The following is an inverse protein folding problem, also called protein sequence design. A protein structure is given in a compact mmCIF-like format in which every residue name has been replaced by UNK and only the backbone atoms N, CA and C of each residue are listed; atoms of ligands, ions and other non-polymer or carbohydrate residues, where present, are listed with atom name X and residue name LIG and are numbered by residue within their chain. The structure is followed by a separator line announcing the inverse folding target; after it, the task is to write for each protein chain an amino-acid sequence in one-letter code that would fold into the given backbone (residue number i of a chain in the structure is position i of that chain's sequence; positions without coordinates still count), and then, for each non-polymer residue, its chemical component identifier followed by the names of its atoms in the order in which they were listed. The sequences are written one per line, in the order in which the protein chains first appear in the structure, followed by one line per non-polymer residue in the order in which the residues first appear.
data_IF_643582397950
#
_entry.id   IF_643582397950
#
_cell.length_a   1.000
_cell.length_b   1.000
_cell.length_c   1.000
_cell.angle_alpha   90.00
_cell.angle_beta   90.00
_cell.angle_gamma   90.00
#
_symmetry.space_group_name_H-M   'P 1'
#
loop_
_entity.id
_entity.type
_entity.pdbx_description
1 polymer ?
#
# COMPACT_ATOMS: atom_id res chain seq x y z
N UNK A 1 -25.76 3.30 -18.05
CA UNK A 1 -25.36 4.88 -18.61
C UNK A 1 -24.40 5.65 -17.38
N UNK A 2 -24.13 5.33 -16.02
CA UNK A 2 -23.36 6.16 -15.18
C UNK A 2 -21.50 5.91 -15.71
N UNK A 3 -21.32 4.29 -15.97
CA UNK A 3 -19.93 4.19 -16.39
C UNK A 3 -19.28 4.74 -17.74
N UNK A 4 -20.29 5.05 -18.96
CA UNK A 4 -19.86 6.01 -19.79
C UNK A 4 -19.22 7.40 -19.74
N UNK A 5 -20.50 7.69 -18.49
CA UNK A 5 -19.98 9.29 -18.53
C UNK A 5 -18.82 9.11 -17.83
N UNK A 6 -18.24 8.23 -16.65
CA UNK A 6 -17.47 8.47 -15.73
C UNK A 6 -15.88 7.99 -17.05
N UNK A 7 -16.00 6.94 -17.79
CA UNK A 7 -14.90 7.17 -18.59
C UNK A 7 -14.76 8.23 -19.45
N UNK A 8 -15.65 9.20 -19.95
CA UNK A 8 -15.75 9.92 -20.63
C UNK A 8 -15.26 11.51 -20.00
N UNK A 9 -15.24 11.41 -18.59
CA UNK A 9 -14.20 12.02 -17.78
C UNK A 9 -12.64 12.06 -17.92
N UNK A 10 -12.87 10.41 -17.68
CA UNK A 10 -11.43 10.39 -17.57
C UNK A 10 -10.30 10.39 -19.02
N UNK A 11 -11.34 10.37 -19.75
CA UNK A 11 -10.84 10.38 -21.56
C UNK A 11 -11.06 11.95 -21.77
N UNK A 12 -11.45 12.89 -21.01
CA UNK A 12 -11.64 14.44 -21.58
C UNK A 12 -10.45 14.83 -20.83
N UNK A 13 -9.51 14.31 -19.99
CA UNK A 13 -8.40 14.64 -19.14
C UNK A 13 -9.16 15.16 -17.92
N UNK A 14 -10.08 15.09 -17.38
CA UNK A 14 -10.77 14.81 -15.93
C UNK A 14 -9.62 14.68 -14.77
N UNK A 15 -9.00 13.83 -14.99
CA UNK A 15 -7.93 13.51 -14.17
C UNK A 15 -6.87 14.32 -13.77
N UNK A 16 -6.69 15.21 -15.08
CA UNK A 16 -5.50 16.09 -15.26
C UNK A 16 -6.22 17.38 -14.15
N UNK A 17 -6.96 17.76 -14.49
CA UNK A 17 -8.36 19.05 -14.37
C UNK A 17 -8.33 18.74 -12.66
N UNK A 18 -8.72 17.77 -12.32
CA UNK A 18 -8.82 17.33 -10.81
C UNK A 18 -7.69 17.49 -10.00
N UNK A 19 -6.30 16.74 -10.41
CA UNK A 19 -5.07 17.21 -9.85
C UNK A 19 -4.33 18.45 -9.78
N UNK A 20 -4.59 19.24 -11.09
CA UNK A 20 -4.18 20.31 -11.25
C UNK A 20 -4.90 21.45 -10.50
N UNK A 21 -6.34 20.88 -9.96
CA UNK A 21 -7.10 22.12 -8.79
C UNK A 21 -6.54 21.93 -7.57
N UNK A 22 -6.18 20.30 -7.01
CA UNK A 22 -6.02 20.15 -6.03
C UNK A 22 -4.40 20.64 -5.60
N UNK A 23 -3.58 21.17 -6.67
CA UNK A 23 -2.02 21.57 -6.60
C UNK A 23 -2.06 23.05 -6.31
N UNK A 24 -3.31 23.16 -7.31
CA UNK A 24 -3.40 24.81 -6.89
C UNK A 24 -4.23 25.51 -5.92
N UNK A 25 -5.04 24.74 -5.26
CA UNK A 25 -6.63 25.28 -4.48
C UNK A 25 -6.16 24.08 -3.37
N UNK A 26 -5.16 23.06 -2.91
CA UNK A 26 -5.71 22.14 -1.89
C UNK A 26 -5.46 22.77 -0.54
N UNK A 27 -4.97 24.23 -0.35
CA UNK A 27 -4.78 24.52 0.86
C UNK A 27 -6.62 25.35 1.17
N UNK A 28 -7.43 24.77 0.47
CA UNK A 28 -9.17 25.02 0.28
C UNK A 28 -9.95 23.87 0.72
N UNK A 29 -10.48 23.38 2.52
CA UNK A 29 -10.84 22.12 2.32
C UNK A 29 -12.12 22.52 1.20
N UNK A 30 -12.74 22.91 1.47
CA UNK A 30 -14.27 22.73 0.37
C UNK A 30 -14.07 22.72 -1.18
N UNK A 31 -12.68 22.67 -1.59
CA UNK A 31 -12.37 22.30 -3.22
C UNK A 31 -11.67 21.08 -2.70
N UNK A 32 -10.67 20.94 -1.68
CA UNK A 32 -10.47 20.03 -1.56
C UNK A 32 -11.16 18.34 -1.17
N UNK A 33 -12.17 18.58 -0.42
CA UNK A 33 -13.40 17.71 -0.07
C UNK A 33 -13.77 16.90 -1.49
N UNK A 34 -14.00 18.12 -1.99
CA UNK A 34 -14.58 17.35 -3.25
C UNK A 34 -14.13 16.86 -4.49
N UNK A 35 -12.81 17.55 -4.68
CA UNK A 35 -11.59 16.72 -5.56
C UNK A 35 -11.21 15.56 -5.10
N UNK A 36 -11.39 15.24 -3.37
CA UNK A 36 -10.88 13.81 -3.29
C UNK A 36 -12.58 12.38 -2.96
N UNK A 37 -13.43 13.27 -3.27
CA UNK A 37 -14.17 12.66 -3.82
C UNK A 37 -14.27 12.05 -5.02
N UNK A 38 -14.02 13.04 -6.12
CA UNK A 38 -14.09 12.95 -7.33
C UNK A 38 -12.95 11.69 -7.57
N UNK A 39 -11.93 12.06 -7.75
CA UNK A 39 -11.00 11.01 -7.11
C UNK A 39 -11.19 9.74 -6.45
N UNK A 40 -11.50 9.53 -6.00
CA UNK A 40 -12.60 8.42 -4.91
C UNK A 40 -13.33 7.35 -6.21
N UNK A 41 -14.14 8.35 -6.59
CA UNK A 41 -15.08 7.70 -7.57
C UNK A 41 -14.38 7.62 -8.83
N UNK A 42 -13.26 7.97 -9.17
CA UNK A 42 -12.68 7.21 -10.62
C UNK A 42 -11.53 6.23 -9.85
N UNK A 43 -11.30 6.48 -8.94
CA UNK A 43 -10.59 4.97 -8.54
C UNK A 43 -11.45 3.63 -8.31
N UNK A 44 -12.16 3.66 -8.12
CA UNK A 44 -13.30 2.46 -8.28
C UNK A 44 -13.33 1.51 -9.46
N UNK A 45 -12.90 2.38 -10.66
CA UNK A 45 -12.44 1.53 -11.93
C UNK A 45 -10.79 1.31 -12.13
N UNK A 46 -10.55 0.01 -12.24
CA UNK A 46 -9.32 -0.01 -12.75
C UNK A 46 -8.21 0.78 -13.69
N UNK A 47 -9.01 1.35 -15.08
CA UNK A 47 -8.22 2.25 -15.57
C UNK A 47 -8.51 3.70 -14.92
N UNK A 48 -8.97 3.81 -14.01
CA UNK A 48 -9.09 5.28 -12.99
C UNK A 48 -8.17 4.84 -12.38
N UNK A 49 -7.51 3.80 -11.44
CA UNK A 49 -6.35 3.96 -10.82
C UNK A 49 -5.15 4.00 -11.29
N UNK A 50 -5.41 3.15 -12.46
CA UNK A 50 -3.71 3.21 -13.65
C UNK A 50 -3.48 4.71 -13.62
N UNK A 51 -4.44 5.24 -14.04
CA UNK A 51 -4.39 6.97 -14.39
C UNK A 51 -3.90 7.59 -13.61
N UNK A 52 -4.93 7.66 -12.28
CA UNK A 52 -4.18 8.33 -11.02
C UNK A 52 -2.83 8.35 -10.82
N UNK A 53 -2.84 6.96 -10.53
CA UNK A 53 -1.23 6.52 -10.02
C UNK A 53 -0.55 7.28 -10.97
N UNK A 54 -0.36 7.08 -12.62
CA UNK A 54 0.41 7.78 -13.67
C UNK A 54 0.56 9.06 -13.58
N UNK A 55 -0.58 9.74 -12.92
CA UNK A 55 -0.30 11.12 -13.03
C UNK A 55 -0.36 12.24 -11.34
N UNK A 56 0.09 11.05 -10.44
CA UNK A 56 0.59 11.64 -8.71
C UNK A 56 -0.32 11.69 -8.18
N UNK A 57 -1.78 11.02 -8.69
CA UNK A 57 -3.14 11.17 -7.64
C UNK A 57 -2.56 10.51 -6.04
N UNK A 58 -1.74 9.70 -6.07
CA UNK A 58 -1.66 8.96 -4.73
C UNK A 58 -0.81 10.03 -3.56
N UNK A 59 0.52 10.96 -4.51
CA UNK A 59 0.87 12.29 -3.81
C UNK A 59 -0.46 13.03 -3.08
N UNK A 60 -0.87 13.91 -4.33
CA UNK A 60 -1.82 14.49 -4.00
C UNK A 60 -2.92 13.94 -2.94
N UNK A 61 -3.53 13.03 -3.07
CA UNK A 61 -3.87 12.55 -2.21
C UNK A 61 -3.63 12.79 -0.20
N UNK A 62 -2.10 12.15 -0.48
CA UNK A 62 -1.32 12.31 0.72
C UNK A 62 -1.06 13.81 1.02
N UNK A 63 -0.78 14.45 0.34
CA UNK A 63 -0.49 15.64 0.53
C UNK A 63 -1.67 16.68 1.13
N UNK A 64 -3.18 16.26 0.58
CA UNK A 64 -4.18 16.87 0.30
C UNK A 64 -4.65 15.98 2.21
N UNK A 65 -4.47 15.26 3.03
CA UNK A 65 -4.38 14.23 4.27
C UNK A 65 -3.55 15.03 5.15
N UNK A 66 -2.26 15.55 4.70
CA UNK A 66 -0.98 16.23 5.79
C UNK A 66 -1.92 17.93 5.80
N UNK A 67 -2.15 18.32 4.43
CA UNK A 67 -2.36 19.89 4.85
C UNK A 67 -4.28 19.92 5.79
N UNK A 68 -4.66 18.86 5.70
CA UNK A 68 -6.07 19.00 6.32
C UNK A 68 -6.14 17.87 7.79
N UNK A 69 -5.21 17.82 8.10
CA UNK A 69 -5.66 16.41 9.85
C UNK A 69 -5.85 16.54 10.10
N UNK A 70 -7.29 17.20 10.91
CA UNK A 70 -8.50 17.15 11.14
C UNK A 70 -9.83 17.45 10.68
N UNK A 71 -9.82 17.54 9.02
CA UNK A 71 -10.67 17.72 8.42
C UNK A 71 -11.52 16.37 8.16
N UNK A 72 -12.62 15.78 9.04
CA UNK A 72 -12.86 14.27 9.02
C UNK A 72 -13.31 14.01 7.44
N UNK A 73 -13.93 15.08 6.36
CA UNK A 73 -14.95 14.95 5.31
C UNK A 73 -13.43 14.29 4.14
N UNK A 74 -12.24 15.20 4.24
CA UNK A 74 -11.37 15.61 3.75
C UNK A 74 -10.44 13.43 3.55
N UNK A 75 -10.42 13.66 4.84
CA UNK A 75 -9.47 12.36 5.38
C UNK A 75 -10.22 10.85 5.35
N UNK A 76 -11.61 11.47 5.09
CA UNK A 76 -12.58 10.15 4.82
C UNK A 76 -12.32 9.60 3.41
N UNK A 77 -12.96 10.76 2.20
CA UNK A 77 -12.88 10.62 1.24
C UNK A 77 -11.03 10.23 0.39
N UNK A 78 -10.62 10.84 0.93
CA UNK A 78 -8.65 10.42 0.76
C UNK A 78 -8.36 9.13 0.97
N UNK A 79 -8.82 8.68 2.45
CA UNK A 79 -8.70 7.56 3.18
C UNK A 79 -9.19 6.37 2.03
N UNK A 80 -10.46 6.76 1.50
CA UNK A 80 -11.37 6.09 0.47
C UNK A 80 -10.78 5.85 -0.58
N UNK A 81 -9.84 7.04 -1.30
CA UNK A 81 -9.70 6.61 -2.71
C UNK A 81 -8.24 5.94 -2.34
N UNK A 82 -7.74 5.74 -1.26
CA UNK A 82 -6.55 5.61 -0.82
C UNK A 82 -6.53 3.85 -0.63
N UNK A 83 -7.81 3.47 0.05
CA UNK A 83 -8.21 2.14 -0.24
C UNK A 83 -8.42 1.42 -1.28
N UNK A 84 -9.35 1.95 -2.59
CA UNK A 84 -9.67 1.86 -4.07
C UNK A 84 -7.98 1.74 -4.89
N UNK A 85 -7.46 2.57 -4.27
CA UNK A 85 -6.59 2.34 -5.19
C UNK A 85 -5.10 1.46 -5.10
N UNK A 86 -5.65 0.89 -3.95
CA UNK A 86 -4.56 -0.17 -3.29
C UNK A 86 -5.39 -1.06 -3.40
N UNK A 87 -6.37 -1.64 -3.99
CA UNK A 87 -6.70 -2.61 -4.78
C UNK A 87 -6.02 -3.44 -5.79
N UNK A 88 -5.09 -2.54 -6.28
CA UNK A 88 -4.19 -3.02 -7.32
C UNK A 88 -2.93 -3.06 -6.26
N UNK A 89 -2.33 -4.20 -6.10
CA UNK A 89 -0.85 -4.46 -5.63
C UNK A 89 -0.28 -3.75 -5.97
N UNK A 90 0.27 -3.09 -7.00
CA UNK A 90 1.60 -2.25 -8.53
C UNK A 90 1.25 -0.66 -7.32
N UNK A 91 0.13 -0.58 -6.91
CA UNK A 91 -0.15 0.91 -6.27
C UNK A 91 0.36 0.95 -4.76
N UNK A 92 0.26 -0.24 -4.03
CA UNK A 92 0.21 -0.07 -2.14
C UNK A 92 1.62 0.32 -2.27
N UNK A 93 3.05 -0.19 -3.08
CA UNK A 93 3.94 0.50 -2.80
C UNK A 93 4.70 1.78 -2.76
N UNK A 94 3.85 2.38 -3.89
CA UNK A 94 3.66 3.63 -4.27
C UNK A 94 3.09 4.56 -3.37
N UNK A 95 2.11 4.24 -2.48
CA UNK A 95 1.44 5.00 -1.55
C UNK A 95 2.50 4.79 -0.43
N UNK A 96 2.43 4.01 -0.34
CA UNK A 96 3.41 3.52 1.03
C UNK A 96 4.71 4.08 0.78
N UNK A 97 5.45 4.12 -0.07
CA UNK A 97 6.70 4.81 0.15
C UNK A 97 6.63 6.70 0.08
N UNK A 98 5.41 7.24 -0.65
CA UNK A 98 4.75 8.42 -1.01
C UNK A 98 4.44 8.87 0.87
N UNK A 99 4.50 8.33 2.23
CA UNK A 99 4.12 8.37 3.41
C UNK A 99 2.48 7.98 3.80
N UNK A 100 1.96 7.48 2.80
CA UNK A 100 0.22 7.52 2.68
C UNK A 100 -0.20 6.84 4.14
N UNK A 101 0.72 5.67 4.79
CA UNK A 101 0.44 4.79 5.51
C UNK A 101 0.39 5.34 6.99
N UNK A 102 1.10 6.77 7.22
CA UNK A 102 1.58 7.23 7.94
C UNK A 102 0.39 8.65 8.11
N UNK A 103 -0.03 9.12 7.07
CA UNK A 103 -1.35 9.48 7.22
C UNK A 103 -2.65 9.18 7.10
N UNK A 104 -2.95 7.98 7.18
CA UNK A 104 -4.14 6.67 7.35
C UNK A 104 -4.02 6.37 8.28
N UNK A 105 -2.85 6.26 9.35
CA UNK A 105 -2.79 6.00 10.16
C UNK A 105 -3.02 7.25 11.67
N UNK A 106 -2.44 8.36 10.97
CA UNK A 106 -2.88 9.72 11.70
C UNK A 106 -4.16 9.70 11.42
N UNK A 107 -4.86 9.51 10.41
CA UNK A 107 -6.47 9.75 10.23
C UNK A 107 -7.09 8.56 10.97
N UNK A 108 -6.58 7.26 11.12
CA UNK A 108 -7.67 6.62 12.10
C UNK A 108 -7.65 6.75 13.50
N UNK A 109 -6.91 8.42 14.17
CA UNK A 109 -7.24 8.40 15.34
C UNK A 109 -8.55 9.39 15.55
N UNK A 110 -9.21 9.66 14.22
CA UNK A 110 -10.51 10.22 14.57
C UNK A 110 -11.70 8.74 14.19
N UNK A 111 -12.91 9.33 15.37
CA UNK A 111 -13.57 8.00 15.34
C UNK A 111 -14.21 7.97 14.11
N UNK A 112 -14.60 9.05 13.17
CA UNK A 112 -15.44 8.74 12.03
C UNK A 112 -14.60 8.34 11.03
N UNK A 113 -13.18 8.78 11.00
CA UNK A 113 -12.41 8.11 9.93
C UNK A 113 -11.82 6.47 10.39
N UNK A 114 -11.69 6.04 11.44
CA UNK A 114 -11.55 4.75 12.29
C UNK A 114 -11.35 3.58 11.32
N UNK A 115 -12.91 3.44 11.03
CA UNK A 115 -13.13 2.20 10.15
C UNK A 115 -12.78 2.06 8.85
N UNK A 116 -12.42 3.20 7.91
CA UNK A 116 -11.90 3.22 6.93
C UNK A 116 -10.26 2.84 6.42
N UNK A 117 -9.86 4.08 8.05
CA UNK A 117 -8.45 3.97 7.78
C UNK A 117 -7.85 2.97 8.42
N UNK A 118 -8.39 1.77 9.37
CA UNK A 118 -7.77 0.12 9.09
C UNK A 118 -7.98 -0.29 8.55
N UNK A 119 -9.10 -0.80 7.46
CA UNK A 119 -9.43 -1.25 7.12
C UNK A 119 -8.47 -0.94 5.41
N UNK A 120 -7.94 0.46 5.35
CA UNK A 120 -7.05 0.89 4.45
C UNK A 120 -5.82 0.68 4.76
N UNK A 121 -5.22 0.24 6.18
CA UNK A 121 -3.83 0.07 6.74
C UNK A 121 -3.71 -1.75 6.33
N UNK A 122 -4.52 -2.27 6.33
CA UNK A 122 -4.71 -3.69 6.33
C UNK A 122 -4.39 -4.08 4.86
N UNK A 123 -5.24 -3.36 3.63
CA UNK A 123 -4.60 -3.39 2.44
C UNK A 123 -3.30 -3.26 2.08
N UNK A 124 -2.79 -1.86 2.32
CA UNK A 124 -1.61 -1.60 1.78
C UNK A 124 -0.49 -2.20 2.57
N UNK A 125 -0.75 -3.31 3.98
CA UNK A 125 -0.04 -4.04 4.07
C UNK A 125 0.20 -5.36 3.52
N UNK A 126 -0.92 -5.75 2.02
CA UNK A 126 -1.16 -6.59 1.92
C UNK A 126 -2.07 -7.67 2.28
N UNK A 127 -2.84 -7.77 3.34
CA UNK A 127 -3.42 -8.84 4.29
C UNK A 127 -4.94 -8.72 3.93
N UNK A 128 -5.24 -8.68 2.43
CA UNK A 128 -6.32 -8.66 1.72
C UNK A 128 -7.45 -10.02 1.76
N UNK A 129 -6.44 -11.08 2.73
CA UNK A 129 -7.66 -12.33 3.32
C UNK A 129 -8.24 -12.33 4.40
N UNK A 130 -7.38 -11.16 4.98
CA UNK A 130 -7.83 -11.24 6.43
C UNK A 130 -9.47 -10.34 6.53
N UNK A 131 -9.40 -9.19 5.65
CA UNK A 131 -10.71 -8.47 5.21
C UNK A 131 -11.68 -8.98 4.66
N UNK A 132 -11.69 -10.32 3.67
CA UNK A 132 -12.40 -11.54 2.99
C UNK A 132 -13.32 -11.96 4.21
N UNK A 133 -11.66 -12.33 5.37
CA UNK A 133 -12.71 -13.24 6.46
C UNK A 133 -13.38 -12.72 7.39
N UNK A 134 -13.42 -11.44 7.80
CA UNK A 134 -14.08 -10.52 8.43
C UNK A 134 -15.42 -10.19 8.15
N UNK A 135 -15.71 -10.44 6.71
CA UNK A 135 -16.94 -9.92 6.19
C UNK A 135 -17.76 -11.33 5.81
N UNK A 136 -17.14 -12.60 5.80
CA UNK A 136 -17.68 -13.87 5.08
C UNK A 136 -17.89 -14.57 6.70
N UNK A 137 -17.29 -13.91 7.89
CA UNK A 137 -17.67 -14.85 8.99
C UNK A 137 -19.14 -14.15 10.07
N UNK A 138 -20.26 -14.65 9.89
CA UNK A 138 -21.15 -14.50 10.55
C UNK A 138 -20.78 -14.05 12.17
N UNK A 139 -21.56 -12.79 12.79
CA UNK A 139 -21.30 -12.69 13.66
C UNK A 139 -21.12 -13.57 15.29
N UNK A 140 -21.56 -14.93 14.90
CA UNK A 140 -21.30 -15.96 16.14
C UNK A 140 -20.11 -17.06 16.14
N UNK A 141 -19.28 -16.90 14.98
CA UNK A 141 -18.47 -17.86 15.13
C UNK A 141 -17.32 -17.45 15.44
N UNK A 142 -16.71 -16.28 16.12
CA UNK A 142 -15.54 -15.55 16.77
C UNK A 142 -14.64 -16.56 17.86
N UNK A 143 -15.99 -17.17 18.20
CA UNK A 143 -15.52 -18.47 19.47
C UNK A 143 -14.73 -19.68 19.05
N UNK A 144 -14.96 -19.91 17.97
CA UNK A 144 -14.13 -20.97 17.39
C UNK A 144 -12.98 -21.05 16.83
N UNK A 145 -12.23 -19.55 16.95
CA UNK A 145 -11.09 -19.39 16.48
C UNK A 145 -9.98 -20.28 16.93
N UNK A 146 -10.37 -20.69 18.25
CA UNK A 146 -9.21 -21.62 19.05
C UNK A 146 -9.20 -23.18 18.46
N UNK A 147 -9.52 -23.58 17.24
CA UNK A 147 -9.27 -24.52 16.65
C UNK A 147 -8.26 -24.38 15.69
N UNK A 148 -7.08 -25.02 15.58
CA UNK A 148 -5.86 -25.01 14.32
C UNK A 148 -6.48 -25.68 13.46
N UNK A 149 -7.09 -24.77 11.91
CA UNK A 149 -7.64 -25.69 11.36
C UNK A 149 -6.35 -26.31 10.38
N UNK A 150 -5.42 -26.96 10.72
CA UNK A 150 -4.56 -27.69 10.53
C UNK A 150 -4.39 -29.07 11.24
N UNK A 151 -5.14 -29.31 12.14
CA UNK A 151 -5.32 -30.35 13.06
C UNK A 151 -3.29 -30.56 13.46
N UNK A 152 -2.46 -29.76 13.56
CA UNK A 152 -0.96 -30.13 14.02
C UNK A 152 -0.75 -29.51 15.22
N UNK A 153 -0.66 -30.66 16.09
CA UNK A 153 0.25 -30.29 17.63
C UNK A 153 -0.34 -29.45 18.22
N UNK A 154 -1.36 -29.78 19.37
CA UNK A 154 -0.76 -30.09 20.48
C UNK A 154 -1.34 -30.98 21.70
N UNK A 155 -0.63 -32.61 21.50
CA UNK A 155 -1.34 -33.09 22.71
C UNK A 155 -0.94 -32.08 24.36
N UNK A 156 -2.05 -32.17 24.96
CA UNK A 156 -2.29 -31.17 26.16
C UNK A 156 -1.75 -32.39 27.33
N UNK A 157 -0.59 -31.87 27.59
CA UNK A 157 -0.19 -32.31 28.68
C UNK A 157 -0.91 -31.26 29.82
N UNK A 158 -2.13 -31.69 30.63
CA UNK A 158 -2.27 -31.05 31.53
C UNK A 158 -1.67 -31.07 33.06
N UNK A 159 -0.72 -30.22 32.70
CA UNK A 159 -0.80 -29.84 34.48
C UNK A 159 -1.49 -29.78 35.49
N UNK A 160 -2.15 -30.57 36.16
CA UNK A 160 -2.63 -30.52 37.57
C UNK A 160 -2.08 -29.91 38.28
N UNK A 161 -1.84 -28.91 38.78
CA UNK A 161 -1.27 -28.73 40.25
C UNK A 161 -2.54 -29.54 41.13
N UNK A 162 -2.14 -30.45 41.84
CA UNK A 162 -2.61 -30.65 42.99
C UNK A 162 -1.57 -31.76 44.21
N UNK A 163 -1.29 -30.58 45.05
CA UNK A 163 -0.74 -30.98 46.81
C UNK A 163 -1.29 -32.38 47.08
N UNK A 164 -0.60 -33.57 47.37
CA UNK A 164 -0.46 -33.92 48.29
C UNK A 164 0.39 -35.33 48.35
N UNK A 165 1.68 -35.00 49.53
CA UNK A 165 2.26 -36.57 49.89
C UNK A 165 2.70 -37.52 49.73
N UNK A 166 3.28 -38.47 49.84
CA UNK A 166 4.16 -39.53 50.86
C UNK A 166 4.97 -40.56 49.88
N UNK A 167 5.83 -40.74 49.75
CA UNK A 167 6.40 -41.76 50.45
C UNK A 167 6.67 -43.36 49.34
N UNK A 168 8.18 -43.55 49.29
CA UNK A 168 8.69 -44.97 48.81
C UNK A 168 8.65 -45.56 47.64
N UNK A 169 9.02 -46.53 46.75
CA UNK A 169 10.67 -46.80 46.93
C UNK A 169 10.43 -47.89 45.95
N UNK A 170 11.64 -48.64 45.52
CA UNK A 170 11.79 -49.52 44.92
C UNK A 170 12.12 -49.50 43.13
N UNK A 171 12.83 -50.03 42.22
CA UNK A 171 12.73 -50.74 41.53
C UNK A 171 12.56 -51.21 40.35
N UNK A 172 13.27 -51.28 39.05
CA UNK A 172 13.52 -52.50 38.62
C UNK A 172 13.81 -51.81 37.33
N UNK A 173 15.31 -52.37 37.18
CA UNK A 173 16.26 -52.77 36.01
C UNK A 173 15.25 -53.34 34.69
N UNK A 174 15.37 -52.71 33.60
CA UNK A 174 17.08 -53.36 32.85
C UNK A 174 17.06 -53.00 31.02
N UNK A 175 18.22 -52.99 30.39
CA UNK A 175 17.91 -53.69 29.20
C UNK A 175 17.61 -52.45 27.83
N UNK A 176 18.95 -51.70 27.28
CA UNK A 176 19.46 -51.45 25.90
C UNK A 176 19.42 -53.11 25.35
N UNK A 177 19.01 -53.06 23.90
CA UNK A 177 20.81 -52.94 23.31
C UNK A 177 20.04 -52.17 21.74
N UNK A 178 20.62 -51.28 20.94
CA UNK A 178 21.71 -51.31 19.98
C UNK A 178 21.50 -52.20 18.49
N UNK A 179 21.05 -51.46 17.55
CA UNK A 179 21.94 -51.71 16.28
C UNK A 179 21.98 -50.01 15.61
N UNK A 180 23.01 -49.78 14.73
CA UNK A 180 23.36 -48.90 13.94
C UNK A 180 23.48 -49.87 12.49
N UNK A 181 23.07 -48.68 11.99
CA UNK A 181 23.88 -49.25 10.28
C UNK A 181 23.55 -47.84 8.76
N UNK A 182 24.28 -47.17 8.62
CA UNK A 182 24.43 -46.91 7.30
C UNK A 182 23.71 -45.76 6.44
N UNK A 183 23.78 -44.44 6.34
CA UNK A 183 24.41 -44.00 5.12
C UNK A 183 24.50 -44.19 4.48
N UNK A 184 23.73 -43.15 2.91
CA UNK A 184 23.61 -42.67 1.82
C UNK A 184 22.92 -41.75 1.69
N UNK A 185 23.33 -40.32 1.25
CA UNK A 185 24.05 -39.91 0.43
C UNK A 185 23.55 -39.30 -0.50
N UNK A 186 23.07 -38.08 -0.73
CA UNK A 186 23.18 -37.69 -2.27
C UNK A 186 22.71 -36.28 -2.39
N UNK A 187 23.35 -35.47 -2.66
CA UNK A 187 23.47 -34.09 -2.84
C UNK A 187 22.82 -33.68 -4.87
N UNK A 188 22.64 -32.21 -4.94
CA UNK A 188 22.52 -31.67 -6.31
C UNK A 188 20.46 -31.13 -6.07
N UNK A 189 20.63 -30.10 -6.54
CA UNK A 189 21.80 -29.25 -7.07
C UNK A 189 20.95 -28.09 -7.29
N UNK A 190 22.12 -26.63 -6.37
CA UNK A 190 20.96 -25.38 -7.13
C UNK A 190 21.23 -25.08 -8.14
N UNK A 191 20.26 -24.08 -8.55
CA UNK A 191 20.19 -23.23 -9.50
C UNK A 191 19.16 -22.17 -9.23
N UNK A 192 19.65 -20.72 -9.33
CA UNK A 192 19.45 -19.99 -9.14
C UNK A 192 19.30 -18.67 -10.48
N UNK A 193 17.88 -18.37 -10.47
CA UNK A 193 18.11 -17.18 -11.91
C UNK A 193 17.89 -16.06 -11.21
N UNK A 194 19.71 -16.07 -12.29
CA UNK A 194 19.81 -14.07 -12.43
C UNK A 194 18.84 -13.17 -12.48
N UNK A 195 18.98 -12.22 -12.27
CA UNK A 195 18.46 -10.95 -12.32
C UNK A 195 19.68 -10.68 -13.27
N UNK A 196 18.81 -10.66 -14.98
CA UNK A 196 19.29 -9.77 -15.88
C UNK A 196 18.97 -8.01 -15.74
N UNK A 197 20.09 -7.56 -15.98
CA UNK A 197 20.56 -5.85 -15.63
C UNK A 197 20.69 -6.08 -17.04
N UNK A 198 20.37 -4.83 -17.74
CA UNK A 198 20.52 -4.34 -18.85
C UNK A 198 19.86 -2.72 -19.08
N UNK A 199 21.55 -2.38 -19.45
CA UNK A 199 21.76 -0.96 -19.95
C UNK A 199 21.12 0.13 -20.05
N UNK A 200 21.99 0.92 -18.91
CA UNK A 200 22.23 2.89 -19.12
C UNK A 200 22.95 2.84 -20.59
N UNK A 201 22.65 3.45 -21.20
CA UNK A 201 23.74 3.75 -22.41
C UNK A 201 23.70 5.56 -21.55
N UNK A 202 25.24 5.88 -21.61
CA UNK A 202 25.71 6.86 -21.58
C UNK A 202 26.32 7.07 -22.49
N UNK A 203 25.92 8.74 -22.95
CA UNK A 203 27.43 9.46 -23.91
C UNK A 203 26.12 9.36 -25.85
N UNK A 204 26.47 10.85 -26.25
CA UNK A 204 27.33 12.07 -26.16
C UNK A 204 27.28 13.11 -27.10
N UNK A 205 27.57 14.15 -26.88
CA UNK A 205 26.46 14.82 -28.19
C UNK A 205 27.00 16.46 -27.70
N UNK A 206 27.66 16.85 -27.42
CA UNK A 206 28.41 17.56 -27.68
C UNK A 206 29.27 18.47 -29.27
N UNK A 207 29.68 19.65 -29.14
CA UNK A 207 29.38 20.60 -30.28
C UNK A 207 28.28 21.05 -31.13
N UNK A 208 28.23 22.39 -31.09
CA UNK A 208 29.57 23.48 -31.10
C UNK A 208 28.95 24.46 -32.43
N UNK A 209 29.13 25.61 -32.19
CA UNK A 209 29.61 27.09 -33.12
C UNK A 209 28.61 26.77 -34.61
N UNK A 210 27.85 28.30 -35.67
CA UNK A 210 28.71 29.69 -35.23
C UNK A 210 27.86 30.80 -36.11
N UNK A 211 27.65 31.39 -35.27
CA UNK A 211 28.25 32.81 -36.52
C UNK A 211 27.25 32.80 -37.62
N UNK A 212 26.61 34.32 -37.56
CA UNK A 212 27.24 35.01 -38.43
C UNK A 212 25.90 36.58 -37.78
N UNK A 213 26.06 37.77 -37.65
CA UNK A 213 27.09 38.87 -37.88
C UNK A 213 25.86 39.81 -38.76
N UNK A 214 26.00 41.18 -38.02
CA UNK A 214 25.79 42.55 -38.88
C UNK A 214 24.43 42.89 -39.00
N UNK A 215 24.97 44.38 -38.65
CA UNK A 215 24.06 45.34 -39.31
C UNK A 215 23.08 46.16 -38.26
N UNK A 216 23.47 47.05 -37.64
CA UNK A 216 23.93 48.73 -37.62
C UNK A 216 22.32 49.79 -37.33
N UNK A 217 23.41 50.94 -37.52
CA UNK A 217 22.77 51.74 -37.37
C UNK A 217 21.27 52.13 -36.66
N UNK A 218 21.05 53.46 -36.18
CA UNK A 218 22.24 54.47 -35.50
C UNK A 218 20.75 55.32 -34.97
N UNK A 219 20.83 56.41 -33.96
CA UNK A 219 20.26 57.82 -34.02
C UNK A 219 19.05 57.48 -33.74
N UNK A 220 18.10 59.15 -33.17
CA UNK A 220 18.65 60.10 -32.82
C UNK A 220 18.08 60.81 -31.23
N UNK A 221 18.21 61.30 -30.42
CA UNK A 221 17.64 62.37 -29.97
C UNK A 221 16.17 62.64 -29.95
N UNK A 222 15.92 63.14 -28.26
CA UNK A 222 16.57 64.03 -27.87
C UNK A 222 15.43 64.29 -26.37
N UNK A 223 15.86 64.45 -24.86
CA UNK A 223 15.55 65.04 -23.71
C UNK A 223 16.24 66.48 -23.92
N UNK A 224 15.05 67.59 -23.53
CA UNK A 224 14.94 68.49 -23.15
C UNK A 224 14.26 68.80 -22.41
#
# INVERSE_FOLDING_TARGET
MADANKNRVIKAGGVEVVLNGLRKHGNRADVTERACALIQNIAVFARGRVKLVKQGGSTCLIVAMRSHPTHVGILQRATGALWNLALDSANRSVIVKGGGRECVEAAAQLPEVETIARKTLKMLDGEMMALMVDAALPKGLKKLAHIDPLGLSSNGNKTRQKKKNTVTADDHKEKRPEAATVIEGQEEGESGEAYSDDHYDQGSGDRGESEEDDDEDDEESSDE
#
